data_IF_190521524203
#
_entry.id   IF_190521524203
#
_cell.length_a   1.000
_cell.length_b   1.000
_cell.length_c   1.000
_cell.angle_alpha   90.00
_cell.angle_beta   90.00
_cell.angle_gamma   90.00
#
_symmetry.space_group_name_H-M   'P 1'
#
loop_
_entity.id
_entity.type
_entity.pdbx_description
1 polymer ?
#
# COMPACT_ATOMS: atom_id res chain seq x y z
N UNK A 1 -13.99 22.06 -0.44
CA UNK A 1 -12.92 22.61 -1.41
C UNK A 1 -12.08 21.36 -0.75
N UNK A 2 -12.24 20.49 -1.03
CA UNK A 2 -11.72 19.68 -2.19
C UNK A 2 -12.59 18.76 -2.55
N UNK A 3 -12.51 18.25 -3.42
CA UNK A 3 -13.38 17.04 -4.25
C UNK A 3 -13.07 16.67 -5.80
N UNK A 4 -11.87 16.72 -5.56
CA UNK A 4 -10.84 16.63 -6.93
C UNK A 4 -10.45 14.87 -6.97
N UNK A 5 -11.17 14.31 -7.26
CA UNK A 5 -10.93 12.66 -7.51
C UNK A 5 -11.04 13.08 -9.02
N UNK A 6 -10.21 13.02 -10.18
CA UNK A 6 -10.14 13.36 -11.24
C UNK A 6 -11.50 12.30 -11.77
N UNK A 7 -12.71 12.59 -12.42
CA UNK A 7 -13.68 11.92 -12.60
C UNK A 7 -13.11 11.08 -14.17
N UNK A 8 -11.89 11.80 -14.89
CA UNK A 8 -11.30 11.15 -15.99
C UNK A 8 -10.94 9.71 -15.90
N UNK A 9 -10.58 9.37 -14.48
CA UNK A 9 -10.09 7.65 -14.79
C UNK A 9 -11.37 7.12 -14.68
N UNK A 10 -12.53 7.21 -14.94
CA UNK A 10 -13.34 6.18 -15.81
C UNK A 10 -13.11 5.55 -16.82
N UNK A 11 -12.53 4.13 -17.07
CA UNK A 11 -11.93 3.56 -17.63
C UNK A 11 -13.19 3.74 -18.93
N UNK A 12 -13.52 3.69 -20.21
CA UNK A 12 -14.50 3.50 -21.42
C UNK A 12 -14.79 2.29 -20.71
N UNK A 13 -15.87 2.39 -20.20
CA UNK A 13 -16.77 0.88 -19.45
C UNK A 13 -17.26 -0.40 -20.36
N UNK A 14 -16.42 -0.42 -21.52
CA UNK A 14 -17.29 -1.26 -22.53
C UNK A 14 -16.28 -2.25 -23.09
N UNK A 15 -15.14 -2.28 -22.35
CA UNK A 15 -14.03 -2.97 -23.22
C UNK A 15 -12.60 -3.49 -22.38
N UNK A 16 -13.06 -3.38 -21.08
CA UNK A 16 -11.59 -3.61 -20.26
C UNK A 16 -12.33 -4.09 -19.19
N UNK A 17 -12.10 -5.42 -18.75
CA UNK A 17 -12.53 -5.91 -17.20
C UNK A 17 -11.63 -6.27 -16.26
N UNK A 18 -10.92 -5.37 -15.55
CA UNK A 18 -10.14 -5.49 -14.71
C UNK A 18 -10.38 -6.44 -13.55
N UNK A 19 -9.60 -8.12 -13.63
CA UNK A 19 -10.23 -9.16 -12.65
C UNK A 19 -9.24 -8.71 -11.30
N UNK A 20 -8.28 -8.45 -11.52
CA UNK A 20 -7.34 -8.40 -11.08
C UNK A 20 -6.37 -7.02 -10.86
N UNK A 21 -5.56 -6.69 -9.73
CA UNK A 21 -5.10 -5.16 -9.46
C UNK A 21 -4.13 -5.18 -8.79
N UNK A 22 -2.52 -5.05 -9.07
CA UNK A 22 -1.63 -5.46 -8.78
C UNK A 22 -0.58 -4.16 -8.47
N UNK A 23 -0.75 -4.50 -7.12
CA UNK A 23 -0.12 -2.56 -6.77
C UNK A 23 0.99 -2.73 -5.91
N UNK A 24 1.76 -1.45 -5.88
CA UNK A 24 3.36 -1.85 -5.00
C UNK A 24 4.80 -2.59 -5.53
N UNK A 25 3.90 -3.81 -6.58
CA UNK A 25 4.78 -4.76 -7.25
C UNK A 25 5.75 -3.78 -7.89
N UNK A 26 7.42 -4.92 -7.63
CA UNK A 26 8.93 -4.83 -8.36
C UNK A 26 9.22 -4.11 -7.35
N UNK A 27 10.64 -3.47 -7.95
CA UNK A 27 11.49 -2.79 -7.07
C UNK A 27 10.58 -2.19 -5.79
N UNK A 28 9.76 -1.41 -6.38
CA UNK A 28 9.41 -0.35 -5.58
C UNK A 28 8.93 -0.60 -4.22
N UNK A 29 8.41 -2.25 -3.66
CA UNK A 29 8.06 -2.59 -2.30
C UNK A 29 9.58 -2.58 -1.80
N UNK A 30 10.80 -3.38 -2.75
CA UNK A 30 12.03 -3.73 -2.18
C UNK A 30 13.00 -2.37 -1.81
N UNK A 31 12.98 -1.57 -2.47
CA UNK A 31 14.39 -0.48 -2.57
C UNK A 31 15.75 -1.16 -3.30
N UNK A 32 16.51 -0.06 -3.32
CA UNK A 32 17.71 -0.73 -3.58
C UNK A 32 18.59 -0.98 -1.87
N UNK A 33 17.96 -0.28 -0.52
CA UNK A 33 18.09 -0.28 0.35
C UNK A 33 16.72 -0.60 1.23
N UNK A 34 17.04 -1.44 2.53
CA UNK A 34 16.03 -2.05 3.19
C UNK A 34 15.17 -0.66 3.91
N UNK A 35 16.27 0.37 4.25
CA UNK A 35 15.41 1.59 4.62
C UNK A 35 14.71 2.65 4.03
N UNK A 36 15.06 2.49 2.50
CA UNK A 36 13.99 3.08 1.60
C UNK A 36 13.05 1.98 0.96
N UNK A 37 12.44 1.18 1.30
CA UNK A 37 11.56 0.19 1.36
C UNK A 37 10.13 0.85 1.94
N UNK A 38 8.87 0.63 0.84
CA UNK A 38 7.84 1.12 1.48
C UNK A 38 7.32 0.55 2.44
N UNK A 39 6.98 1.29 3.18
CA UNK A 39 6.08 1.14 4.77
C UNK A 39 4.86 1.35 4.45
N UNK A 40 3.80 -0.08 4.42
CA UNK A 40 2.30 0.67 4.27
C UNK A 40 1.99 1.31 5.43
N UNK A 41 2.15 1.02 6.79
CA UNK A 41 1.73 1.77 7.81
C UNK A 41 1.78 2.89 8.03
N UNK A 42 3.29 3.83 7.11
CA UNK A 42 3.24 5.07 6.90
C UNK A 42 2.72 5.57 5.91
N UNK A 43 1.88 5.06 5.01
CA UNK A 43 0.72 5.52 3.89
C UNK A 43 -0.75 5.34 4.97
N UNK A 44 -0.75 4.95 5.73
CA UNK A 44 -1.99 5.13 6.76
C UNK A 44 -2.46 6.73 7.48
N UNK A 45 -3.37 6.78 7.04
CA UNK A 45 -3.91 8.08 7.82
C UNK A 45 -4.05 9.52 6.93
N UNK A 46 -4.10 10.61 7.50
CA UNK A 46 -4.04 11.82 6.44
C UNK A 46 -3.32 12.07 5.54
N UNK A 47 -3.51 12.34 4.33
CA UNK A 47 -2.54 12.14 3.75
C UNK A 47 -1.70 13.18 3.94
N UNK A 48 -2.11 14.23 3.95
CA UNK A 48 -0.71 15.60 4.54
C UNK A 48 -0.32 15.47 5.81
N UNK A 49 0.04 14.46 6.55
CA UNK A 49 1.20 13.90 7.57
C UNK A 49 1.76 12.95 7.18
N UNK A 50 1.66 12.58 5.90
CA UNK A 50 2.35 11.35 5.49
C UNK A 50 3.79 11.64 4.93
N UNK A 51 5.21 11.39 5.38
CA UNK A 51 6.39 11.81 5.37
C UNK A 51 6.47 11.27 3.75
N UNK A 52 6.00 10.36 3.12
CA UNK A 52 6.53 9.65 1.81
C UNK A 52 8.02 8.97 2.37
N UNK A 53 8.50 8.50 1.09
CA UNK A 53 9.81 8.35 1.28
C UNK A 53 10.86 8.29 0.25
N UNK A 54 11.69 8.20 -0.06
CA UNK A 54 13.02 8.50 -1.09
C UNK A 54 12.63 7.50 -1.78
N UNK A 55 12.25 6.97 -2.88
CA UNK A 55 11.93 5.61 -4.03
C UNK A 55 13.34 5.81 -4.71
N UNK A 56 14.40 5.23 -3.73
CA UNK A 56 15.64 4.84 -4.45
C UNK A 56 16.00 4.24 -5.64
N UNK A 57 15.41 3.06 -5.98
CA UNK A 57 15.64 2.66 -6.93
C UNK A 57 15.08 3.75 -8.30
N UNK A 58 14.29 4.42 -8.03
CA UNK A 58 14.22 5.35 -9.36
C UNK A 58 14.44 6.74 -9.42
N UNK A 59 15.28 6.98 -8.20
CA UNK A 59 15.71 8.32 -7.82
C UNK A 59 14.85 9.16 -7.61
N UNK A 60 13.46 9.28 -6.92
CA UNK A 60 12.51 10.25 -6.26
C UNK A 60 12.11 10.31 -5.01
N UNK A 61 11.17 11.13 -4.65
CA UNK A 61 10.61 11.16 -3.43
C UNK A 61 9.13 10.77 -3.68
N UNK A 62 8.36 9.97 -3.04
CA UNK A 62 7.24 9.56 -3.00
C UNK A 62 6.20 10.45 -2.08
N UNK A 63 5.24 10.94 -1.92
CA UNK A 63 4.60 11.37 -0.88
C UNK A 63 3.86 9.69 -0.21
N UNK A 64 3.56 9.38 -1.02
CA UNK A 64 2.71 8.32 -0.76
C UNK A 64 1.19 8.39 -0.03
N UNK A 65 0.53 9.08 -1.17
CA UNK A 65 -0.49 9.58 -0.85
C UNK A 65 -1.42 8.52 -1.85
N UNK A 66 -0.94 8.22 -2.36
CA UNK A 66 -1.61 6.69 -2.82
C UNK A 66 -1.24 5.46 -2.28
N UNK A 67 -1.94 5.29 -0.97
CA UNK A 67 -1.31 4.29 0.01
C UNK A 67 -2.07 3.20 -0.02
N UNK A 68 -1.73 1.88 1.02
CA UNK A 68 -2.72 1.00 0.95
C UNK A 68 -4.33 0.89 0.76
N UNK A 69 -4.65 1.77 1.84
CA UNK A 69 -6.04 1.92 1.91
C UNK A 69 -6.80 2.75 0.53
N UNK A 70 -6.29 3.89 -0.17
CA UNK A 70 -6.15 4.33 -1.38
C UNK A 70 -6.35 3.10 -2.27
N UNK A 71 -5.37 1.81 -2.56
CA UNK A 71 -5.53 1.34 -3.30
C UNK A 71 -6.45 0.34 -3.02
N UNK A 72 -7.16 0.03 -1.77
CA UNK A 72 -8.22 -1.00 -1.10
C UNK A 72 -9.19 -0.61 -2.03
N UNK A 73 -9.73 0.60 -2.00
CA UNK A 73 -10.87 1.80 -2.18
C UNK A 73 -10.74 1.36 -3.78
N UNK A 74 -9.45 1.94 -4.51
CA UNK A 74 -9.56 1.52 -5.86
C UNK A 74 -9.75 0.51 -6.45
N UNK A 75 -9.48 -0.56 -6.12
CA UNK A 75 -10.17 -1.68 -6.36
C UNK A 75 -11.49 -2.11 -6.10
N UNK A 76 -11.75 -2.00 -5.45
CA UNK A 76 -13.60 -1.57 -5.26
C UNK A 76 -14.27 -1.02 -5.73
N UNK A 77 -13.77 0.31 -6.30
CA UNK A 77 -14.46 0.94 -7.11
C UNK A 77 -14.27 0.75 -8.62
N UNK A 78 -13.14 -0.20 -8.88
CA UNK A 78 -12.73 -0.53 -10.04
C UNK A 78 -13.51 -2.38 -10.39
N UNK A 79 -14.16 -2.91 -9.26
CA UNK A 79 -14.73 -3.72 -8.96
C UNK A 79 -13.78 -5.31 -9.58
N UNK A 80 -11.89 -4.89 -9.13
CA UNK A 80 -11.39 -5.80 -9.39
C UNK A 80 -10.68 -6.80 -8.16
N UNK A 81 -10.20 -7.43 -8.00
CA UNK A 81 -9.94 -8.15 -6.59
C UNK A 81 -8.42 -7.81 -6.38
N UNK A 82 -7.72 -6.88 -5.15
CA UNK A 82 -6.58 -6.06 -5.01
C UNK A 82 -5.80 -7.25 -4.82
N UNK A 83 -4.71 -7.53 -5.43
CA UNK A 83 -3.51 -8.12 -5.06
C UNK A 83 -2.22 -7.00 -4.25
N UNK A 84 -1.87 -7.43 -2.99
CA UNK A 84 -0.99 -6.81 -2.21
C UNK A 84 0.03 -7.53 -2.48
N UNK A 85 1.35 -6.62 -2.40
CA UNK A 85 2.67 -6.91 -2.01
C UNK A 85 3.45 -6.12 -1.11
N UNK A 86 4.11 -7.24 -0.18
CA UNK A 86 4.92 -7.01 1.15
C UNK A 86 6.17 -7.38 1.09
N UNK A 87 6.95 -6.44 1.41
CA UNK A 87 8.19 -6.75 1.66
C UNK A 87 8.37 -7.80 2.52
N UNK A 88 9.38 -8.46 2.17
CA UNK A 88 9.81 -9.81 2.81
C UNK A 88 11.28 -9.69 3.60
N UNK A 89 12.03 -8.56 3.89
CA UNK A 89 12.81 -8.58 4.27
C UNK A 89 14.28 -8.56 3.65
N UNK A 90 14.24 -8.34 2.45
CA UNK A 90 14.59 -8.03 0.98
C UNK A 90 14.70 -6.99 0.43
N UNK A 91 16.29 -6.03 -0.24
CA UNK A 91 16.08 -5.29 -1.33
C UNK A 91 17.47 -5.47 -1.83
N UNK A 92 17.27 -4.51 -3.64
CA UNK A 92 18.02 -5.27 -4.20
C UNK A 92 19.99 -5.32 -3.44
N UNK A 93 20.26 -4.86 -2.44
CA UNK A 93 21.94 -4.58 -1.82
C UNK A 93 21.56 -5.56 -0.38
N UNK A 94 20.67 -5.16 0.64
CA UNK A 94 20.54 -5.63 1.86
C UNK A 94 19.39 -6.76 1.65
N UNK A 95 20.09 -7.74 3.24
CA UNK A 95 18.82 -8.25 3.23
C UNK A 95 18.56 -8.68 4.68
N UNK A 96 17.82 -8.61 5.54
CA UNK A 96 17.46 -9.18 6.80
C UNK A 96 17.56 -9.80 7.30
N UNK A 97 18.47 -10.46 8.32
CA UNK A 97 18.82 -11.85 9.07
C UNK A 97 17.84 -12.81 9.30
N UNK A 98 17.77 -13.53 9.22
CA UNK A 98 16.79 -14.62 9.11
C UNK A 98 16.40 -14.40 10.43
N UNK A 99 16.89 -14.73 11.43
CA UNK A 99 16.90 -14.30 13.10
C UNK A 99 15.92 -13.24 13.34
N UNK A 100 15.76 -12.37 12.18
CA UNK A 100 14.97 -10.81 12.56
C UNK A 100 13.57 -10.28 11.74
N UNK A 101 13.30 -11.64 10.91
CA UNK A 101 12.43 -11.78 9.95
C UNK A 101 11.08 -11.36 10.66
N UNK A 102 10.82 -11.77 11.98
CA UNK A 102 9.26 -12.13 12.41
C UNK A 102 9.21 -10.73 12.47
N UNK A 103 9.57 -8.86 12.44
CA UNK A 103 8.76 -7.66 11.72
C UNK A 103 7.96 -8.01 10.43
N UNK A 104 8.73 -8.62 9.88
CA UNK A 104 8.27 -8.32 8.30
C UNK A 104 6.95 -9.12 8.18
N UNK A 105 6.86 -10.64 8.74
CA UNK A 105 5.96 -11.64 8.81
C UNK A 105 4.90 -10.31 9.22
N UNK A 106 4.92 -9.95 11.04
CA UNK A 106 3.89 -9.32 11.54
C UNK A 106 3.23 -7.85 10.26
N UNK A 107 4.41 -7.47 9.64
CA UNK A 107 3.53 -6.46 8.76
C UNK A 107 2.66 -6.92 8.02
N UNK A 108 3.03 -8.20 7.12
CA UNK A 108 1.96 -9.26 6.65
C UNK A 108 0.66 -9.36 7.21
N UNK A 109 0.82 -10.04 8.35
CA UNK A 109 -0.40 -10.03 9.23
C UNK A 109 -1.41 -9.43 9.26
N UNK A 110 -0.62 -7.82 9.77
CA UNK A 110 -1.07 -6.37 10.05
C UNK A 110 -1.94 -6.22 8.64
N UNK A 111 -1.50 -5.88 7.29
CA UNK A 111 -1.68 -5.69 6.64
C UNK A 111 -3.14 -6.77 6.04
N UNK A 112 -3.33 -7.72 6.46
CA UNK A 112 -4.38 -8.90 6.26
C UNK A 112 -5.33 -8.29 7.36
N UNK A 113 -4.86 -8.00 8.50
CA UNK A 113 -5.83 -7.67 9.94
C UNK A 113 -6.40 -6.25 9.42
N UNK A 114 -5.64 -5.41 8.62
CA UNK A 114 -6.25 -4.02 8.04
C UNK A 114 -7.46 -4.14 6.87
N UNK A 115 -7.32 -4.87 5.88
CA UNK A 115 -8.20 -5.37 5.36
C UNK A 115 -9.08 -5.71 5.38
N UNK A 116 -9.52 -7.24 6.10
CA UNK A 116 -10.17 -8.18 6.59
C UNK A 116 -10.94 -8.15 7.79
N UNK A 117 -9.49 -7.79 8.55
CA UNK A 117 -10.46 -7.68 9.98
C UNK A 117 -11.45 -7.12 11.14
N UNK A 118 -12.08 -7.69 11.68
CA UNK A 118 -13.41 -6.91 12.29
C UNK A 118 -13.14 -5.82 12.59
N UNK A 119 -13.96 -4.73 12.78
CA UNK A 119 -13.87 -3.23 12.91
C UNK A 119 -13.58 -3.53 14.52
N UNK A 120 -13.89 -3.95 15.40
CA UNK A 120 -13.17 -4.55 16.76
C UNK A 120 -11.71 -5.16 16.88
N UNK A 121 -11.39 -5.32 15.59
CA UNK A 121 -9.90 -5.50 15.42
C UNK A 121 -8.56 -4.68 15.46
N UNK A 122 -7.43 -4.18 16.17
CA UNK A 122 -6.82 -3.68 16.18
C UNK A 122 -6.65 -2.80 14.72
N UNK A 123 -6.49 -3.41 13.59
CA UNK A 123 -5.89 -2.93 12.49
C UNK A 123 -7.29 -2.49 11.52
N UNK A 124 -8.62 -3.68 11.78
CA UNK A 124 -9.36 -3.70 11.55
C UNK A 124 -10.56 -2.08 11.61
N UNK A 125 -9.95 -1.68 13.25
CA UNK A 125 -10.63 -0.38 13.52
C UNK A 125 -9.98 0.63 12.87
N UNK A 126 -8.81 0.53 12.71
CA UNK A 126 -8.14 1.99 12.31
C UNK A 126 -8.37 2.25 10.70
N UNK A 127 -8.64 0.70 10.10
CA UNK A 127 -9.29 1.22 9.01
C UNK A 127 -10.81 2.10 8.55
N UNK A 128 -11.64 1.11 9.06
CA UNK A 128 -12.71 2.08 9.97
C UNK A 128 -12.74 3.31 10.03
N UNK A 129 -11.97 3.80 10.90
CA UNK A 129 -11.39 5.48 11.39
C UNK A 129 -10.95 6.16 10.34
N UNK A 130 -9.91 5.15 9.37
CA UNK A 130 -9.59 5.76 8.72
C UNK A 130 -10.70 6.39 7.22
N UNK A 131 -11.46 5.68 7.24
CA UNK A 131 -12.72 6.41 6.35
C UNK A 131 -12.83 7.45 6.45
N UNK A 132 -12.84 8.35 5.33
CA UNK A 132 -12.47 9.55 5.40
C UNK A 132 -13.97 9.88 5.25
#
# INVERSE_FOLDING_TARGET
LYNERNDSFALPSSNLQLYYLLWNCGCFVEGEWLRNAFRWKESIGPWEERAGHFGDVWMYWTDDGLGYYEFLQLAEDLGAVPVWVVNNGISHNDQAATSSIMPFVQEMLDSIEFARGSPNSTWGSLRTGTAH
#
